data_IF_115594725325
#
_entry.id   IF_115594725325
#
_cell.length_a   1.000
_cell.length_b   1.000
_cell.length_c   1.000
_cell.angle_alpha   90.00
_cell.angle_beta   90.00
_cell.angle_gamma   90.00
#
_symmetry.space_group_name_H-M   'P 1'
#
loop_
_entity.id
_entity.type
_entity.pdbx_description
1 polymer ?
#
# COMPACT_ATOMS: atom_id res chain seq x y z
N UNK A 1 30.43 -94.82 -59.73
CA UNK A 1 30.48 -93.48 -60.66
C UNK A 1 29.32 -93.30 -61.60
N UNK A 2 28.33 -92.45 -60.49
CA UNK A 2 27.10 -92.13 -61.69
C UNK A 2 26.63 -90.59 -61.43
N UNK A 3 26.89 -89.97 -62.48
CA UNK A 3 25.92 -88.85 -62.69
C UNK A 3 25.36 -88.95 -64.28
N UNK A 4 24.14 -88.90 -64.01
CA UNK A 4 23.32 -88.63 -65.30
C UNK A 4 22.25 -87.18 -64.90
N UNK A 5 21.80 -86.63 -66.20
CA UNK A 5 20.90 -86.41 -66.31
C UNK A 5 20.72 -84.43 -65.81
N UNK A 6 20.71 -83.62 -66.71
CA UNK A 6 20.04 -82.77 -67.12
C UNK A 6 18.93 -82.63 -67.71
N UNK A 7 17.75 -82.14 -68.59
CA UNK A 7 18.08 -80.18 -68.96
C UNK A 7 16.82 -79.44 -68.83
N UNK A 8 16.85 -78.35 -69.07
CA UNK A 8 15.91 -76.63 -69.53
C UNK A 8 15.30 -76.36 -68.85
N UNK A 9 15.10 -75.33 -68.86
CA UNK A 9 15.22 -74.30 -69.03
C UNK A 9 14.27 -72.29 -69.05
N UNK A 10 14.35 -71.30 -70.43
CA UNK A 10 13.69 -70.36 -70.35
C UNK A 10 14.17 -69.07 -69.27
N UNK A 11 14.60 -67.79 -69.55
CA UNK A 11 14.54 -66.96 -70.43
C UNK A 11 14.14 -65.94 -69.31
N UNK A 12 13.80 -64.64 -69.44
CA UNK A 12 15.09 -63.79 -70.52
C UNK A 12 14.51 -61.95 -70.47
N UNK A 13 15.46 -61.00 -70.20
CA UNK A 13 15.67 -59.48 -70.85
C UNK A 13 14.67 -58.51 -70.39
N UNK A 14 15.08 -57.39 -69.96
CA UNK A 14 15.69 -56.43 -70.54
C UNK A 14 15.67 -55.48 -69.45
N UNK A 15 16.87 -54.18 -69.31
CA UNK A 15 17.08 -52.60 -69.12
C UNK A 15 17.77 -52.43 -67.83
N UNK A 16 19.12 -52.27 -68.03
CA UNK A 16 20.12 -51.05 -67.58
C UNK A 16 20.28 -49.33 -67.99
N UNK A 17 20.60 -48.53 -67.46
CA UNK A 17 22.18 -48.44 -66.72
C UNK A 17 21.79 -47.52 -65.22
N UNK A 18 22.99 -47.45 -64.63
CA UNK A 18 24.47 -47.61 -64.67
C UNK A 18 25.04 -46.32 -63.98
N UNK A 19 25.40 -46.02 -62.34
CA UNK A 19 26.51 -44.85 -61.97
C UNK A 19 26.67 -44.82 -60.78
N UNK A 20 27.08 -45.07 -59.49
CA UNK A 20 28.95 -45.41 -59.81
C UNK A 20 28.83 -45.97 -57.73
N UNK A 21 29.91 -46.61 -58.03
CA UNK A 21 30.21 -47.14 -56.78
C UNK A 21 31.49 -46.27 -56.13
N UNK A 22 31.36 -45.50 -54.97
CA UNK A 22 32.63 -44.91 -54.32
C UNK A 22 32.35 -45.75 -52.83
N UNK A 23 32.90 -46.71 -51.74
CA UNK A 23 33.53 -46.36 -50.96
C UNK A 23 33.29 -46.07 -50.15
N UNK A 24 32.08 -46.52 -49.01
CA UNK A 24 32.18 -46.41 -47.69
C UNK A 24 33.28 -46.56 -46.60
N UNK A 25 33.78 -45.74 -45.93
CA UNK A 25 34.28 -45.42 -45.46
C UNK A 25 33.52 -45.54 -43.71
N UNK A 26 33.47 -46.31 -43.26
CA UNK A 26 32.69 -46.29 -41.83
C UNK A 26 33.75 -44.88 -40.57
N UNK A 27 33.25 -43.99 -40.47
CA UNK A 27 33.40 -43.55 -39.29
C UNK A 27 32.96 -44.10 -38.27
N UNK A 28 33.28 -44.33 -37.15
CA UNK A 28 32.76 -45.01 -35.60
C UNK A 28 32.65 -43.40 -35.12
N UNK A 29 31.66 -42.67 -35.06
CA UNK A 29 30.81 -41.68 -33.91
C UNK A 29 30.96 -42.24 -32.60
N UNK A 30 31.39 -40.92 -31.59
CA UNK A 30 31.32 -42.01 -30.42
C UNK A 30 30.28 -42.21 -29.81
N UNK A 31 29.92 -42.82 -28.72
CA UNK A 31 28.41 -43.41 -27.93
C UNK A 31 28.28 -42.14 -27.37
N UNK A 32 27.03 -42.45 -27.63
CA UNK A 32 26.04 -41.97 -26.83
C UNK A 32 25.87 -41.84 -25.42
N UNK A 33 25.73 -41.04 -24.63
CA UNK A 33 25.78 -40.85 -22.95
C UNK A 33 24.17 -41.94 -22.55
N UNK A 34 24.29 -42.75 -21.59
CA UNK A 34 23.51 -43.54 -20.94
C UNK A 34 22.36 -42.03 -20.33
N UNK A 35 21.17 -42.88 -20.73
CA UNK A 35 20.26 -41.97 -19.66
C UNK A 35 20.03 -41.85 -18.48
N UNK A 36 20.36 -40.10 -17.92
CA UNK A 36 20.04 -39.75 -16.49
C UNK A 36 19.43 -40.39 -15.74
N UNK A 37 20.39 -41.00 -14.58
CA UNK A 37 19.88 -41.66 -13.34
C UNK A 37 19.08 -40.40 -12.72
N UNK A 38 17.46 -40.63 -12.61
CA UNK A 38 16.94 -39.94 -11.81
C UNK A 38 17.63 -39.64 -9.97
N UNK A 39 17.78 -38.68 -9.24
CA UNK A 39 18.37 -38.67 -8.17
C UNK A 39 17.34 -39.51 -6.82
N UNK A 40 17.78 -40.05 -6.30
CA UNK A 40 17.32 -40.40 -5.41
C UNK A 40 16.16 -40.04 -4.48
N UNK A 41 15.17 -40.36 -4.16
CA UNK A 41 13.93 -39.63 -3.27
C UNK A 41 14.70 -39.29 -1.74
N UNK A 42 14.39 -38.38 -1.25
CA UNK A 42 14.79 -38.05 -0.27
C UNK A 42 13.84 -38.65 1.29
N UNK A 43 14.87 -39.02 2.12
CA UNK A 43 13.68 -39.98 3.17
C UNK A 43 12.81 -39.11 3.54
N UNK A 44 11.61 -39.58 4.28
CA UNK A 44 10.65 -39.49 4.69
C UNK A 44 10.92 -38.60 5.84
N UNK A 45 10.34 -37.38 5.72
CA UNK A 45 10.82 -36.55 6.69
C UNK A 45 10.11 -37.23 8.11
N UNK A 46 11.22 -37.46 8.92
CA UNK A 46 10.25 -37.26 10.35
C UNK A 46 9.45 -36.64 11.05
N UNK A 47 8.30 -36.90 11.66
CA UNK A 47 7.20 -36.50 12.12
C UNK A 47 7.95 -35.58 13.17
N UNK A 48 8.17 -33.98 13.93
CA UNK A 48 8.32 -32.97 14.93
C UNK A 48 8.37 -34.17 15.99
N UNK A 49 8.78 -34.02 16.86
CA UNK A 49 9.32 -34.75 18.23
C UNK A 49 8.21 -33.64 19.39
N UNK A 50 7.29 -34.67 19.83
CA UNK A 50 6.02 -33.78 20.94
C UNK A 50 6.90 -32.95 21.44
N UNK A 51 5.97 -31.51 21.72
CA UNK A 51 6.79 -30.36 22.54
C UNK A 51 7.20 -31.19 23.89
N UNK A 52 7.89 -31.26 24.81
CA UNK A 52 7.89 -31.71 25.97
C UNK A 52 6.80 -31.02 27.18
N UNK A 53 6.88 -32.01 28.30
CA UNK A 53 5.20 -31.98 28.76
C UNK A 53 5.43 -30.38 29.92
N UNK A 54 4.72 -29.27 29.14
CA UNK A 54 4.51 -28.23 30.23
C UNK A 54 5.37 -28.43 31.52
N UNK A 55 5.73 -27.64 32.36
CA UNK A 55 6.02 -27.89 33.89
C UNK A 55 4.52 -27.77 34.50
N UNK A 56 4.34 -28.55 35.79
CA UNK A 56 3.37 -27.69 36.24
C UNK A 56 3.42 -26.07 36.74
N UNK A 57 1.98 -25.95 36.82
CA UNK A 57 2.04 -24.20 38.00
C UNK A 57 3.09 -24.02 38.94
N UNK A 58 3.42 -23.04 38.92
CA UNK A 58 4.47 -22.94 40.32
C UNK A 58 3.75 -22.73 41.36
N UNK A 59 3.24 -23.34 42.30
CA UNK A 59 2.39 -23.33 43.27
C UNK A 59 3.23 -22.02 44.05
N UNK A 60 2.53 -21.29 44.44
CA UNK A 60 3.11 -20.35 45.41
C UNK A 60 3.61 -21.10 46.68
N UNK A 61 4.87 -20.63 47.35
CA UNK A 61 5.25 -21.31 48.81
C UNK A 61 4.25 -20.55 49.75
N UNK A 62 3.40 -21.59 50.75
CA UNK A 62 2.66 -21.24 51.59
C UNK A 62 3.61 -20.74 52.72
N UNK A 63 3.19 -19.68 53.42
CA UNK A 63 4.01 -19.06 55.10
C UNK A 63 4.08 -20.47 55.27
N UNK A 64 5.29 -20.19 56.55
CA UNK A 64 5.77 -21.33 57.67
C UNK A 64 4.88 -20.84 58.82
N UNK A 65 4.74 -22.18 59.25
CA UNK A 65 4.18 -22.28 60.71
C UNK A 65 4.33 -21.50 62.03
N UNK A 66 4.23 -20.15 61.77
CA UNK A 66 4.66 -19.73 63.26
C UNK A 66 3.96 -20.00 64.80
N UNK A 67 4.47 -20.91 65.87
CA UNK A 67 4.19 -21.31 66.93
C UNK A 67 3.14 -21.03 67.45
N UNK A 68 2.30 -21.72 68.29
CA UNK A 68 1.36 -21.24 69.26
C UNK A 68 2.03 -20.29 70.29
N UNK A 69 1.29 -19.36 70.58
CA UNK A 69 1.30 -18.46 72.01
C UNK A 69 0.07 -18.48 72.39
N UNK A 70 0.24 -18.54 74.12
CA UNK A 70 -0.87 -18.50 74.33
C UNK A 70 -2.03 -16.91 74.59
N UNK A 71 -2.93 -16.89 75.02
CA UNK A 71 -3.70 -15.56 74.82
C UNK A 71 -3.74 -15.15 76.16
N UNK A 72 -3.61 -13.26 75.77
CA UNK A 72 -3.74 -12.23 76.72
C UNK A 72 -5.19 -11.96 77.45
N UNK A 73 -5.30 -11.66 78.47
CA UNK A 73 -5.97 -11.43 79.03
C UNK A 73 -6.89 -10.41 78.93
N UNK A 74 -8.31 -10.15 78.99
CA UNK A 74 -9.22 -9.36 78.50
C UNK A 74 -8.73 -7.44 78.84
N UNK A 75 -8.80 -7.36 78.36
CA UNK A 75 -8.33 -5.36 78.93
C UNK A 75 -9.74 -4.74 79.05
N UNK A 76 -8.88 -4.00 80.31
CA UNK A 76 -10.07 -2.87 80.85
C UNK A 76 -10.93 -1.41 80.07
N UNK A 77 -12.02 -1.15 80.34
CA UNK A 77 -12.61 -0.44 79.94
C UNK A 77 -12.36 0.76 79.49
N UNK A 78 -11.80 1.52 78.19
CA UNK A 78 -11.18 2.65 77.85
C UNK A 78 -12.33 3.85 78.36
N UNK A 79 -12.26 5.19 78.29
CA UNK A 79 -12.96 6.30 79.05
C UNK A 79 -13.79 6.67 77.77
N UNK A 80 -14.98 7.36 78.13
CA UNK A 80 -15.65 7.73 76.81
C UNK A 80 -15.08 8.96 76.15
N UNK A 81 -15.37 9.42 75.02
CA UNK A 81 -14.84 9.96 74.05
C UNK A 81 -15.26 11.91 74.57
N UNK A 82 -14.26 12.66 74.27
CA UNK A 82 -14.83 14.12 74.71
C UNK A 82 -15.74 14.93 73.46
N UNK A 83 -16.55 15.65 73.80
CA UNK A 83 -17.50 15.74 72.92
C UNK A 83 -16.75 17.06 71.86
N UNK A 84 -17.43 17.26 70.28
CA UNK A 84 -17.11 17.89 69.45
C UNK A 84 -16.76 19.11 69.62
N UNK A 85 -15.86 19.86 69.09
CA UNK A 85 -16.41 21.07 69.47
C UNK A 85 -16.99 21.89 68.58
N UNK A 86 -17.83 23.15 68.88
CA UNK A 86 -19.20 24.10 68.10
C UNK A 86 -18.47 24.15 66.62
N UNK A 87 -19.37 23.97 65.68
CA UNK A 87 -19.24 24.11 64.50
C UNK A 87 -19.18 26.00 63.72
N UNK A 88 -17.81 26.27 63.20
CA UNK A 88 -17.87 27.70 62.59
C UNK A 88 -18.82 28.63 61.75
N UNK A 89 -19.14 30.00 62.19
CA UNK A 89 -20.27 30.72 61.41
C UNK A 89 -20.13 30.33 59.85
N UNK A 90 -21.34 30.26 59.27
CA UNK A 90 -21.39 29.99 57.78
C UNK A 90 -20.44 31.41 56.81
N UNK A 91 -19.90 31.14 56.67
CA UNK A 91 -19.00 32.29 55.16
C UNK A 91 -20.06 33.27 54.50
N UNK A 92 -20.05 34.49 54.49
CA UNK A 92 -20.61 35.10 53.22
C UNK A 92 -20.68 34.82 51.84
N UNK A 93 -21.51 34.77 50.71
CA UNK A 93 -21.36 33.92 49.78
C UNK A 93 -20.59 34.81 48.77
N UNK A 94 -19.68 34.58 47.77
CA UNK A 94 -19.21 35.38 46.58
C UNK A 94 -20.21 35.66 46.25
N UNK A 95 -20.72 37.45 45.85
CA UNK A 95 -21.13 37.60 44.50
C UNK A 95 -20.78 37.12 43.01
N UNK A 96 -22.14 36.77 42.55
CA UNK A 96 -21.63 35.69 41.26
C UNK A 96 -21.22 37.09 40.57
N UNK A 97 -20.16 36.29 39.26
CA UNK A 97 -19.25 37.16 38.27
C UNK A 97 -20.18 37.41 37.04
N UNK A 98 -19.69 38.48 36.77
CA UNK A 98 -20.36 39.31 35.92
C UNK A 98 -20.58 38.00 34.27
N UNK A 99 -21.81 38.39 33.83
CA UNK A 99 -22.08 37.52 32.73
C UNK A 99 -20.91 37.49 31.71
N UNK A 100 -20.28 36.65 30.93
CA UNK A 100 -19.81 36.68 30.16
C UNK A 100 -20.14 37.27 29.38
N UNK A 101 -19.22 37.34 28.19
CA UNK A 101 -19.73 38.39 27.22
C UNK A 101 -19.88 37.35 25.81
N UNK A 102 -21.09 37.59 24.97
CA UNK A 102 -21.10 36.90 24.06
C UNK A 102 -20.47 36.11 23.50
N UNK A 103 -20.34 34.80 22.75
CA UNK A 103 -19.42 34.08 22.32
C UNK A 103 -19.13 34.52 20.32
N UNK A 104 -17.92 35.20 20.44
CA UNK A 104 -17.27 36.15 19.28
C UNK A 104 -17.75 35.06 18.31
N UNK A 105 -18.07 35.68 16.86
CA UNK A 105 -18.67 34.84 16.02
C UNK A 105 -17.96 33.93 15.73
N UNK A 106 -18.25 32.60 15.16
CA UNK A 106 -16.91 31.70 14.49
C UNK A 106 -16.11 32.07 13.18
N UNK A 107 -14.61 32.96 13.20
CA UNK A 107 -14.10 33.08 12.14
C UNK A 107 -15.03 32.89 10.25
N UNK A 108 -15.58 33.68 10.03
CA UNK A 108 -15.84 32.98 8.68
C UNK A 108 -14.73 32.68 7.81
N UNK A 109 -15.13 31.07 7.52
CA UNK A 109 -14.23 30.45 7.13
C UNK A 109 -13.25 31.35 5.67
N UNK A 110 -11.70 30.99 5.77
CA UNK A 110 -11.59 32.15 4.52
C UNK A 110 -11.75 31.09 3.32
N UNK A 111 -11.38 32.51 2.24
CA UNK A 111 -12.04 31.92 0.67
C UNK A 111 -11.42 30.75 0.55
N UNK A 112 -11.99 29.59 -0.17
CA UNK A 112 -10.90 28.82 -1.07
C UNK A 112 -10.14 29.23 -1.83
N UNK A 113 -8.60 28.93 -1.39
CA UNK A 113 -7.76 28.73 -3.12
C UNK A 113 -8.28 29.28 -4.21
N UNK A 114 -7.93 29.33 -5.17
CA UNK A 114 -8.64 29.41 -6.06
C UNK A 114 -7.90 27.99 -7.09
N UNK A 115 -8.53 26.96 -7.54
CA UNK A 115 -8.57 25.27 -7.86
C UNK A 115 -8.77 24.38 -6.81
N UNK A 116 -8.84 24.88 -5.85
CA UNK A 116 -9.77 23.89 -4.80
C UNK A 116 -10.90 23.79 -4.74
N UNK A 117 -11.63 22.55 -4.56
CA UNK A 117 -13.16 22.28 -4.44
C UNK A 117 -13.21 21.08 -2.91
N UNK A 118 -14.42 22.41 -2.35
CA UNK A 118 -14.66 21.18 -1.37
C UNK A 118 -15.74 20.03 -1.91
N UNK A 119 -14.99 18.79 -1.94
CA UNK A 119 -16.24 17.60 -2.00
C UNK A 119 -16.42 17.20 -0.64
N UNK A 120 -17.76 16.58 -0.22
CA UNK A 120 -17.86 15.51 0.73
C UNK A 120 -17.38 14.48 0.39
N UNK A 121 -16.92 13.79 1.54
CA UNK A 121 -16.12 12.06 1.18
C UNK A 121 -16.83 11.60 2.28
N UNK A 122 -16.91 9.76 2.05
CA UNK A 122 -17.74 9.07 2.86
C UNK A 122 -16.75 8.19 3.58
N UNK A 123 -15.98 7.90 4.55
CA UNK A 123 -14.35 7.04 4.55
C UNK A 123 -14.98 5.92 5.70
N UNK A 124 -14.64 4.92 5.29
CA UNK A 124 -14.97 3.41 6.08
C UNK A 124 -13.90 2.68 6.20
N UNK A 125 -13.25 2.30 7.12
CA UNK A 125 -11.87 0.92 6.80
C UNK A 125 -13.19 -0.40 7.86
N UNK A 126 -12.45 -1.25 6.19
CA UNK A 126 -12.68 -2.83 6.44
C UNK A 126 -11.44 -3.83 6.54
N UNK A 127 -11.63 -4.47 7.68
CA UNK A 127 -10.43 -5.57 7.61
C UNK A 127 -10.85 -6.55 7.09
N UNK A 128 -9.78 -6.87 6.56
CA UNK A 128 -10.11 -8.47 5.50
C UNK A 128 -8.89 -9.16 5.99
N UNK A 129 -9.52 -10.48 6.44
CA UNK A 129 -7.86 -11.74 6.20
C UNK A 129 -7.62 -11.92 5.08
N UNK A 130 -6.19 -11.92 5.01
CA UNK A 130 -5.38 -12.45 3.84
C UNK A 130 -3.87 -11.62 4.12
N UNK A 131 -3.58 -11.61 3.17
CA UNK A 131 -2.06 -10.54 2.78
C UNK A 131 -2.89 -9.58 1.19
N UNK A 132 -1.99 -8.52 1.49
CA UNK A 132 -2.04 -6.99 0.59
C UNK A 132 -1.86 -7.81 -0.73
N UNK A 133 -1.01 -8.50 -1.04
CA UNK A 133 -0.65 -9.04 -2.41
C UNK A 133 -1.72 -9.75 -2.96
N UNK A 134 -2.54 -10.47 -2.10
CA UNK A 134 -3.81 -10.99 -2.55
C UNK A 134 -5.29 -10.27 -2.67
N UNK A 135 -5.43 -9.12 -2.12
CA UNK A 135 -6.28 -8.22 -2.46
C UNK A 135 -6.37 -7.83 -3.96
N UNK A 136 -7.50 -8.46 -4.45
CA UNK A 136 -8.05 -7.38 -5.71
C UNK A 136 -9.27 -6.26 -5.42
N UNK A 137 -8.30 -5.27 -5.71
CA UNK A 137 -8.86 -3.51 -5.33
C UNK A 137 -9.85 -3.56 -6.47
N UNK A 138 -9.94 -4.39 -8.07
CA UNK A 138 -10.44 -3.76 -9.00
C UNK A 138 -11.62 -4.78 -8.68
N UNK A 139 -11.90 -5.91 -8.11
CA UNK A 139 -12.89 -7.17 -7.87
C UNK A 139 -13.64 -6.70 -6.90
N UNK A 140 -13.06 -5.94 -5.87
CA UNK A 140 -13.61 -4.99 -4.69
C UNK A 140 -14.17 -4.25 -4.85
N UNK A 141 -13.90 -3.29 -5.76
CA UNK A 141 -14.28 -1.65 -6.19
C UNK A 141 -15.47 -2.35 -7.24
N UNK A 142 -15.83 -3.44 -7.87
CA UNK A 142 -16.15 -3.70 -8.93
C UNK A 142 -17.64 -4.05 -7.97
N UNK A 143 -17.84 -4.53 -6.87
CA UNK A 143 -18.64 -5.85 -6.48
C UNK A 143 -19.60 -4.40 -5.54
N UNK A 144 -18.30 -3.95 -4.80
CA UNK A 144 -18.62 -2.86 -3.85
C UNK A 144 -19.85 -1.16 -4.62
N UNK A 145 -19.24 -0.96 -5.57
CA UNK A 145 -20.31 0.65 -6.58
C UNK A 145 -21.13 0.11 -7.08
N UNK A 146 -21.98 -1.00 -7.09
CA UNK A 146 -23.34 -0.96 -7.36
C UNK A 146 -23.97 -1.93 -6.38
N UNK A 147 -23.48 -1.95 -5.43
CA UNK A 147 -24.11 -1.95 -3.91
C UNK A 147 -24.61 -1.23 -3.11
N UNK A 148 -23.80 -0.11 -3.02
CA UNK A 148 -23.89 1.29 -2.73
C UNK A 148 -24.07 2.21 -3.57
N UNK A 149 -24.40 1.96 -4.71
CA UNK A 149 -25.31 2.88 -6.08
C UNK A 149 -24.37 4.27 -6.59
N UNK A 150 -22.89 3.80 -6.90
CA UNK A 150 -21.82 4.62 -6.97
C UNK A 150 -21.34 3.82 -8.10
N UNK A 151 -20.46 5.30 -8.93
CA UNK A 151 -19.78 4.65 -10.03
C UNK A 151 -18.48 3.93 -9.50
N UNK A 152 -17.50 3.36 -9.97
CA UNK A 152 -16.24 2.53 -9.59
C UNK A 152 -14.89 3.58 -9.46
N UNK A 153 -15.01 4.91 -10.45
CA UNK A 153 -14.05 6.00 -10.36
C UNK A 153 -14.52 7.09 -9.05
N UNK A 154 -15.65 6.58 -8.35
CA UNK A 154 -15.48 7.75 -7.17
C UNK A 154 -15.07 6.99 -5.86
N UNK A 155 -14.77 5.66 -6.04
CA UNK A 155 -13.96 4.47 -4.89
C UNK A 155 -13.07 5.06 -5.00
N UNK A 156 -12.16 5.27 -3.72
CA UNK A 156 -10.62 5.35 -3.43
C UNK A 156 -10.37 4.56 -2.55
N UNK A 157 -9.35 3.21 -2.69
CA UNK A 157 -8.95 2.31 -1.97
C UNK A 157 -7.45 2.48 -1.51
N UNK A 158 -7.69 2.42 -0.24
CA UNK A 158 -6.06 2.56 0.12
C UNK A 158 -6.33 1.53 1.40
N UNK A 159 -4.66 0.22 0.59
CA UNK A 159 -4.88 -0.87 1.46
C UNK A 159 -3.28 -0.80 2.21
N UNK A 160 -3.88 -1.29 3.42
CA UNK A 160 -2.19 -1.19 4.89
C UNK A 160 -2.38 -2.13 5.55
N UNK A 161 -1.40 -2.74 5.62
CA UNK A 161 -0.55 -3.80 6.35
C UNK A 161 -0.73 -3.86 8.03
N UNK A 162 -1.43 -4.47 9.34
CA UNK A 162 -1.69 -3.73 10.27
C UNK A 162 -1.66 -5.46 11.48
N UNK A 163 -1.07 -6.63 10.33
CA UNK A 163 -1.97 -8.05 11.25
C UNK A 163 -3.12 -8.98 10.70
N UNK A 164 -3.89 -7.90 10.21
CA UNK A 164 -5.25 -8.42 9.05
C UNK A 164 -4.60 -7.20 7.66
N UNK A 165 -5.21 -7.18 7.09
CA UNK A 165 -5.31 -5.92 5.82
C UNK A 165 -6.11 -4.86 5.96
N UNK A 166 -5.95 -3.87 6.23
CA UNK A 166 -7.21 -3.09 6.77
C UNK A 166 -7.17 -2.80 5.06
N UNK A 167 -8.98 -2.16 5.00
CA UNK A 167 -8.38 -1.36 3.61
C UNK A 167 -9.87 -0.08 3.84
N UNK A 168 -8.98 0.95 3.41
CA UNK A 168 -9.78 2.52 3.69
C UNK A 168 -10.00 2.74 2.36
N UNK A 169 -11.58 2.75 2.52
CA UNK A 169 -12.48 2.96 1.47
C UNK A 169 -12.94 4.26 1.15
N UNK A 170 -12.67 5.37 0.46
CA UNK A 170 -13.25 6.89 0.23
C UNK A 170 -14.18 6.91 -0.85
N UNK A 171 -15.37 7.29 -0.92
CA UNK A 171 -15.93 7.40 -1.76
C UNK A 171 -16.22 9.39 -2.23
N UNK A 172 -16.27 9.21 -2.85
CA UNK A 172 -16.28 11.18 -3.50
C UNK A 172 -17.72 11.49 -3.79
N UNK A 173 -18.38 12.51 -3.46
CA UNK A 173 -19.86 12.57 -3.29
C UNK A 173 -19.84 13.98 -3.70
N UNK A 174 -20.63 14.19 -4.60
CA UNK A 174 -20.57 16.03 -5.01
C UNK A 174 -21.25 17.13 -3.84
N UNK A 175 -22.55 16.22 -3.18
CA UNK A 175 -23.39 16.93 -2.46
C UNK A 175 -23.43 16.48 -0.96
N UNK A 176 -23.26 17.36 0.25
CA UNK A 176 -23.49 16.59 1.46
C UNK A 176 -24.91 15.93 1.55
N UNK A 177 -26.35 16.05 1.34
CA UNK A 177 -27.03 15.18 1.02
C UNK A 177 -26.95 13.69 0.48
N UNK A 178 -26.14 13.90 -0.61
CA UNK A 178 -25.37 12.78 -1.38
C UNK A 178 -24.85 11.66 -0.59
N UNK A 179 -24.03 12.45 0.45
CA UNK A 179 -23.20 12.01 1.38
C UNK A 179 -23.87 11.10 2.52
N UNK A 180 -24.94 11.96 2.92
CA UNK A 180 -25.74 11.21 3.68
C UNK A 180 -26.22 10.24 2.96
N UNK A 181 -26.88 9.89 1.96
CA UNK A 181 -27.98 8.87 1.65
C UNK A 181 -26.59 7.53 1.63
N UNK A 182 -25.70 7.78 0.89
CA UNK A 182 -24.36 7.00 0.28
C UNK A 182 -24.20 6.86 1.97
N UNK A 183 -23.73 7.26 3.21
CA UNK A 183 -23.56 6.67 4.34
C UNK A 183 -24.82 5.85 4.95
N UNK A 184 -25.74 5.89 4.79
CA UNK A 184 -26.91 5.07 5.17
C UNK A 184 -26.76 3.66 4.22
N UNK A 185 -26.90 3.85 3.20
CA UNK A 185 -26.50 2.86 2.10
C UNK A 185 -25.62 2.36 1.81
N UNK A 186 -24.47 2.60 2.48
CA UNK A 186 -23.12 2.18 2.80
C UNK A 186 -23.33 1.37 4.24
N UNK A 187 -23.72 2.16 5.51
CA UNK A 187 -24.26 1.28 6.43
C UNK A 187 -24.91 0.03 6.51
N UNK A 188 -25.90 0.00 5.57
CA UNK A 188 -27.15 -1.29 5.19
C UNK A 188 -26.08 -1.86 4.90
N UNK A 189 -25.15 -1.67 4.12
CA UNK A 189 -24.57 -3.01 2.70
C UNK A 189 -23.78 -3.49 3.89
N UNK A 190 -22.95 -3.02 4.72
CA UNK A 190 -21.67 -3.13 5.25
C UNK A 190 -22.42 -3.83 7.35
N UNK A 191 -23.50 -3.54 7.62
CA UNK A 191 -24.00 -3.76 8.89
C UNK A 191 -24.26 -5.44 8.95
N UNK A 192 -24.23 -6.04 8.22
CA UNK A 192 -23.74 -7.66 8.03
C UNK A 192 -22.58 -8.01 7.67
N UNK A 193 -21.67 -8.29 8.34
CA UNK A 193 -20.35 -8.31 7.59
C UNK A 193 -20.10 -9.77 6.86
N UNK A 194 -21.08 -11.19 7.39
CA UNK A 194 -20.98 -11.68 6.05
C UNK A 194 -21.88 -11.77 4.92
N UNK A 195 -23.05 -11.22 4.92
CA UNK A 195 -23.49 -11.06 3.81
C UNK A 195 -22.69 -9.82 2.87
N UNK A 196 -21.55 -9.33 3.45
CA UNK A 196 -20.98 -7.93 2.83
C UNK A 196 -19.83 -8.81 2.34
N UNK A 197 -19.14 -9.85 3.24
CA UNK A 197 -17.88 -10.43 3.02
C UNK A 197 -18.04 -10.92 1.32
N UNK A 198 -19.60 -12.03 1.29
CA UNK A 198 -19.98 -12.44 -0.03
C UNK A 198 -20.59 -11.79 -0.60
N UNK A 199 -20.78 -10.35 -0.88
CA UNK A 199 -20.91 -9.61 -1.63
C UNK A 199 -19.63 -8.69 -2.58
N UNK A 200 -18.91 -8.71 -1.36
CA UNK A 200 -17.33 -8.10 -2.09
C UNK A 200 -16.50 -9.13 -2.11
N UNK A 201 -16.70 -10.56 -1.86
CA UNK A 201 -15.76 -11.69 -2.76
C UNK A 201 -14.66 -12.13 -1.51
N UNK A 202 -14.37 -10.90 -0.51
CA UNK A 202 -13.11 -11.42 0.28
C UNK A 202 -13.45 -11.38 1.58
N UNK A 203 -13.02 -12.37 2.38
CA UNK A 203 -13.57 -12.64 3.93
C UNK A 203 -13.04 -11.40 5.20
N UNK A 204 -13.96 -10.61 5.48
CA UNK A 204 -14.36 -9.44 6.34
C UNK A 204 -14.17 -9.86 7.83
N UNK A 205 -13.28 -9.15 8.27
CA UNK A 205 -13.33 -9.78 9.69
C UNK A 205 -13.91 -8.56 10.25
N UNK A 206 -14.10 -6.91 9.89
CA UNK A 206 -14.55 -6.27 10.80
C UNK A 206 -14.86 -4.76 9.85
N UNK A 207 -15.69 -4.52 9.92
CA UNK A 207 -16.17 -2.70 9.35
C UNK A 207 -16.26 -2.02 10.26
N UNK A 208 -15.83 -0.35 10.00
CA UNK A 208 -15.85 0.70 10.73
C UNK A 208 -16.99 1.41 9.77
N UNK A 209 -18.31 1.87 10.86
CA UNK A 209 -19.12 2.52 10.71
C UNK A 209 -18.80 4.13 9.48
N UNK A 210 -19.52 4.78 9.09
CA UNK A 210 -18.97 5.46 7.47
C UNK A 210 -19.48 6.64 8.36
N UNK A 211 -18.46 7.32 8.16
CA UNK A 211 -18.06 8.74 8.65
C UNK A 211 -18.34 9.59 7.32
N UNK A 212 -18.66 10.88 7.77
CA UNK A 212 -18.76 12.11 6.56
C UNK A 212 -18.01 13.55 6.57
N UNK A 213 -16.73 13.24 5.68
CA UNK A 213 -15.94 14.61 6.35
C UNK A 213 -16.24 15.67 4.43
N UNK A 214 -15.70 16.85 5.26
CA UNK A 214 -15.33 17.72 4.09
C UNK A 214 -14.19 17.49 3.85
N UNK A 215 -13.36 17.17 2.39
CA UNK A 215 -12.40 17.58 1.99
C UNK A 215 -12.12 17.87 0.86
N UNK A 216 -11.04 19.15 1.19
CA UNK A 216 -10.18 19.86 0.06
C UNK A 216 -9.77 18.79 -1.00
N UNK A 217 -10.06 18.57 -2.41
CA UNK A 217 -9.68 18.32 -3.20
C UNK A 217 -9.30 19.70 -4.26
N UNK A 218 -8.38 18.94 -5.32
CA UNK A 218 -7.74 19.94 -6.66
C UNK A 218 -9.19 19.66 -7.38
N UNK A 219 -9.80 21.04 -7.73
CA UNK A 219 -10.81 21.12 -8.43
C UNK A 219 -10.54 20.98 -9.68
N UNK A 220 -11.31 20.08 -10.38
CA UNK A 220 -11.24 20.32 -12.22
C UNK A 220 -10.66 21.68 -12.79
N UNK A 221 -9.55 21.32 -13.01
CA UNK A 221 -8.57 22.56 -14.03
C UNK A 221 -9.69 23.32 -14.69
N UNK A 222 -9.78 24.62 -14.38
CA UNK A 222 -11.16 25.94 -15.11
C UNK A 222 -10.42 25.60 -16.70
N UNK A 223 -11.50 25.00 -17.31
CA UNK A 223 -11.16 25.33 -18.91
C UNK A 223 -10.51 26.76 -19.19
N UNK A 224 -9.39 27.13 -19.96
CA UNK A 224 -8.50 28.29 -20.41
C UNK A 224 -9.46 29.29 -20.81
N UNK A 225 -9.87 30.04 -19.94
CA UNK A 225 -10.75 31.00 -19.99
C UNK A 225 -10.25 31.99 -21.46
N UNK A 226 -11.25 31.74 -22.82
CA UNK A 226 -10.67 32.80 -23.80
C UNK A 226 -10.31 33.88 -23.74
N UNK A 227 -9.03 34.40 -24.37
CA UNK A 227 -9.08 35.84 -23.53
C UNK A 227 -9.52 36.95 -24.27
N UNK A 228 -10.17 37.77 -23.67
CA UNK A 228 -10.43 39.13 -24.54
C UNK A 228 -9.83 39.13 -26.36
N UNK A 229 -11.14 39.32 -26.89
CA UNK A 229 -10.83 39.75 -28.42
C UNK A 229 -10.05 41.61 -28.26
N UNK A 230 -8.74 41.05 -28.40
CA UNK A 230 -7.59 42.31 -28.25
C UNK A 230 -6.69 42.41 -26.89
N UNK A 231 -6.35 41.34 -26.06
CA UNK A 231 -5.16 41.16 -25.38
C UNK A 231 -3.95 40.56 -25.59
N UNK A 232 -2.91 41.36 -25.97
CA UNK A 232 -1.78 41.21 -25.88
C UNK A 232 -1.77 39.70 -24.97
N UNK A 233 -0.65 38.86 -25.93
CA UNK A 233 -0.19 37.45 -25.92
C UNK A 233 -0.02 37.58 -24.56
N UNK A 234 -0.38 36.95 -23.84
CA UNK A 234 -0.04 36.40 -22.41
C UNK A 234 1.54 36.46 -22.64
N UNK A 235 2.56 36.76 -21.16
CA UNK A 235 3.99 36.65 -21.28
C UNK A 235 4.14 35.02 -21.21
N UNK A 236 5.09 33.83 -22.06
CA UNK A 236 4.62 32.64 -21.44
C UNK A 236 5.12 32.43 -20.05
N UNK A 237 3.89 31.19 -19.73
CA UNK A 237 4.47 31.21 -18.48
C UNK A 237 5.96 31.22 -17.99
N UNK A 238 6.08 30.98 -16.44
CA UNK A 238 7.77 30.93 -16.08
C UNK A 238 7.97 29.68 -16.27
N UNK A 239 9.07 29.12 -17.36
CA UNK A 239 9.93 28.03 -17.11
C UNK A 239 9.45 27.52 -16.19
N UNK A 240 9.26 25.74 -16.00
CA UNK A 240 8.88 25.24 -15.16
C UNK A 240 10.67 25.16 -14.52
N UNK A 241 11.41 25.72 -13.18
CA UNK A 241 12.45 25.30 -12.71
C UNK A 241 12.78 23.86 -12.41
N UNK A 242 13.80 23.39 -12.79
CA UNK A 242 14.18 22.11 -12.52
C UNK A 242 14.65 22.23 -10.81
N UNK A 243 14.03 21.85 -9.89
CA UNK A 243 14.80 21.06 -8.50
C UNK A 243 15.58 20.12 -8.21
N UNK A 244 16.71 20.63 -8.30
CA UNK A 244 17.90 19.87 -7.99
C UNK A 244 17.71 19.10 -6.37
N UNK A 245 17.30 17.85 -6.11
CA UNK A 245 17.30 17.19 -4.89
C UNK A 245 18.48 15.83 -4.61
N UNK A 246 19.66 16.41 -5.21
CA UNK A 246 20.99 15.62 -5.03
C UNK A 246 20.97 15.73 -3.19
N UNK A 247 21.25 17.24 -2.55
CA UNK A 247 21.39 17.31 -1.50
C UNK A 247 19.79 17.31 -0.17
N UNK A 248 18.46 16.99 -1.08
CA UNK A 248 17.87 16.93 -0.25
C UNK A 248 17.21 15.80 1.21
N UNK A 249 16.60 16.23 1.73
CA UNK A 249 16.47 15.10 2.50
C UNK A 249 15.31 13.74 2.17
N UNK A 250 15.74 12.69 2.48
CA UNK A 250 15.06 11.67 1.82
C UNK A 250 14.47 10.85 3.33
N UNK A 251 13.25 10.80 2.91
CA UNK A 251 12.54 9.53 3.94
C UNK A 251 11.98 8.30 3.16
N UNK A 252 12.14 6.40 3.92
CA UNK A 252 11.81 5.82 3.26
C UNK A 252 11.28 5.13 4.31
N UNK A 253 11.19 3.63 3.91
CA UNK A 253 10.39 2.62 5.26
C UNK A 253 11.39 2.16 5.94
N UNK A 254 12.31 1.92 4.77
CA UNK A 254 14.00 0.33 5.08
C UNK A 254 14.87 1.53 5.53
N UNK A 255 15.33 0.53 6.57
CA UNK A 255 17.03 1.22 7.25
C UNK A 255 18.11 -0.04 6.54
N UNK A 256 17.56 -0.48 5.93
CA UNK A 256 18.63 -1.47 4.91
C UNK A 256 19.46 -1.23 4.00
N UNK A 257 18.89 0.15 3.33
CA UNK A 257 19.68 0.02 2.51
C UNK A 257 19.96 2.05 2.63
N UNK A 258 21.65 2.62 1.75
CA UNK A 258 21.99 3.59 2.22
C UNK A 258 20.85 5.04 1.89
N UNK A 259 20.55 5.82 2.98
CA UNK A 259 19.82 7.33 3.01
C UNK A 259 20.19 8.14 1.81
N UNK A 260 21.48 7.86 0.48
CA UNK A 260 21.83 9.38 0.52
C UNK A 260 21.47 9.15 -1.21
N UNK A 261 20.89 10.73 -1.23
CA UNK A 261 20.56 11.26 -2.62
C UNK A 261 19.86 10.19 -3.47
N UNK A 262 18.62 10.25 -4.56
CA UNK A 262 17.33 9.74 -5.36
C UNK A 262 18.65 9.90 -6.21
N UNK A 263 19.83 10.57 -6.83
CA UNK A 263 20.41 10.66 -8.11
C UNK A 263 21.74 11.12 -7.82
N UNK A 264 23.01 10.43 -8.48
CA UNK A 264 24.02 11.03 -8.02
C UNK A 264 24.24 12.07 -8.93
N UNK A 265 23.26 12.80 -9.90
CA UNK A 265 24.27 14.12 -10.65
C UNK A 265 22.90 14.25 -11.59
N UNK A 266 22.73 15.50 -12.10
CA UNK A 266 21.59 15.75 -12.93
C UNK A 266 21.10 15.19 -14.47
N UNK A 267 21.86 14.11 -14.76
CA UNK A 267 22.14 13.40 -16.28
C UNK A 267 20.72 12.99 -16.92
N UNK A 268 19.90 12.76 -16.15
CA UNK A 268 18.12 12.74 -16.31
C UNK A 268 17.69 13.55 -16.23
N UNK A 269 17.38 14.83 -15.98
CA UNK A 269 16.69 15.77 -15.85
C UNK A 269 16.29 16.08 -17.64
N UNK A 270 17.39 15.58 -18.52
CA UNK A 270 16.46 15.59 -19.45
C UNK A 270 16.70 14.26 -20.68
N UNK A 271 16.55 13.23 -19.41
CA UNK A 271 16.59 11.84 -20.17
C UNK A 271 15.40 11.18 -20.24
N UNK A 272 15.21 10.42 -21.21
CA UNK A 272 13.44 10.12 -21.55
C UNK A 272 13.99 8.32 -21.12
N UNK A 273 14.68 8.26 -20.95
CA UNK A 273 15.12 6.31 -20.68
C UNK A 273 15.79 5.82 -19.22
N UNK A 274 15.32 5.15 -19.03
CA UNK A 274 15.27 4.43 -17.84
C UNK A 274 17.35 4.24 -17.75
N UNK A 275 17.52 3.27 -16.31
CA UNK A 275 18.95 2.98 -15.96
C UNK A 275 19.24 1.75 -15.78
N UNK A 276 20.67 0.90 -15.79
CA UNK A 276 20.31 -0.13 -14.35
C UNK A 276 20.31 -0.01 -13.27
N UNK A 277 19.91 -1.05 -13.13
CA UNK A 277 19.81 -0.83 -11.34
C UNK A 277 21.32 -0.46 -10.72
N UNK A 278 22.48 -0.80 -10.90
CA UNK A 278 23.88 -0.42 -10.64
C UNK A 278 24.32 1.44 -10.01
N UNK A 279 23.29 2.07 -11.25
CA UNK A 279 23.61 3.40 -11.20
C UNK A 279 22.26 3.91 -10.38
N UNK A 280 21.15 3.29 -9.78
CA UNK A 280 20.15 3.90 -8.55
C UNK A 280 20.97 3.72 -7.26
N UNK A 281 21.26 5.16 -6.67
CA UNK A 281 21.75 5.52 -5.39
C UNK A 281 20.94 5.57 -4.33
N UNK A 282 19.93 4.86 -4.53
CA UNK A 282 18.35 4.53 -3.62
C UNK A 282 17.77 3.57 -3.44
N UNK A 283 17.19 2.92 -2.44
CA UNK A 283 15.87 1.72 -2.68
C UNK A 283 15.50 1.92 -1.15
N UNK A 284 13.81 1.11 -1.36
CA UNK A 284 12.82 1.31 -0.58
C UNK A 284 12.39 -0.41 -0.77
N UNK A 285 11.49 -0.38 -0.01
CA UNK A 285 10.58 -1.77 -0.37
C UNK A 285 9.41 -1.53 -0.64
N UNK A 286 8.57 -0.75 -0.35
CA UNK A 286 7.61 -0.23 0.03
C UNK A 286 6.97 1.67 -0.55
N UNK A 287 8.09 2.56 0.19
CA UNK A 287 7.74 3.91 -0.19
C UNK A 287 9.05 4.78 -0.03
N UNK A 288 9.20 5.87 -0.36
CA UNK A 288 9.94 6.48 -1.03
C UNK A 288 9.51 8.03 -1.06
N UNK A 289 10.24 9.17 -0.29
CA UNK A 289 9.85 10.60 -0.04
C UNK A 289 11.09 11.40 -0.07
N UNK A 290 11.10 12.73 -0.03
CA UNK A 290 11.75 13.94 -0.41
C UNK A 290 11.38 15.34 0.14
N UNK A 291 12.16 15.71 0.83
CA UNK A 291 12.28 17.14 1.53
C UNK A 291 12.21 18.17 0.26
N UNK A 292 11.55 19.34 -0.28
CA UNK A 292 11.52 20.43 -1.10
C UNK A 292 12.74 21.19 -0.78
N UNK A 293 12.60 21.01 0.50
CA UNK A 293 13.27 22.39 1.27
C UNK A 293 12.29 23.55 1.17
N UNK A 294 11.24 23.85 0.79
CA UNK A 294 9.98 24.83 1.00
C UNK A 294 8.79 23.86 0.38
N UNK A 295 7.97 25.35 0.66
CA UNK A 295 6.29 25.14 0.17
C UNK A 295 6.73 25.05 -1.66
N UNK A 296 6.39 24.19 -2.36
CA UNK A 296 6.70 25.05 -3.31
C UNK A 296 5.81 24.58 -4.50
N UNK A 297 4.95 24.66 -6.00
CA UNK A 297 3.85 24.49 -6.65
C UNK A 297 4.25 23.56 -7.60
N UNK A 298 4.09 22.12 -7.55
CA UNK A 298 4.52 21.07 -8.18
C UNK A 298 3.94 20.97 -9.39
N UNK A 299 4.08 21.17 -10.42
CA UNK A 299 3.26 21.26 -11.94
C UNK A 299 3.44 19.74 -11.97
N UNK A 300 4.59 19.07 -12.10
CA UNK A 300 4.68 17.81 -12.90
C UNK A 300 5.71 17.30 -11.99
N UNK A 301 5.87 15.54 -11.96
CA UNK A 301 7.09 15.12 -11.71
C UNK A 301 7.29 14.18 -12.97
N UNK A 302 8.48 13.66 -13.07
CA UNK A 302 9.15 12.90 -14.03
C UNK A 302 9.73 11.58 -13.65
N UNK A 303 9.50 10.23 -13.95
CA UNK A 303 8.90 9.45 -13.40
C UNK A 303 10.04 8.22 -14.31
N UNK A 304 11.38 7.89 -14.06
CA UNK A 304 11.74 7.05 -15.13
C UNK A 304 12.13 5.43 -14.26
N UNK A 305 11.34 4.69 -15.08
CA UNK A 305 11.89 3.00 -15.11
C UNK A 305 13.22 2.60 -15.41
N UNK A 306 13.27 1.21 -14.91
CA UNK A 306 14.60 1.04 -14.76
C UNK A 306 14.57 0.22 -16.28
N UNK A 307 16.22 0.24 -16.78
CA UNK A 307 16.14 -0.53 -18.03
C UNK A 307 17.22 -1.80 -18.35
N UNK A 308 17.19 -2.19 -17.14
CA UNK A 308 17.58 -3.55 -17.23
C UNK A 308 16.70 -5.14 -16.25
N UNK A 309 16.19 -4.57 -15.82
CA UNK A 309 15.36 -5.31 -15.23
C UNK A 309 14.17 -5.05 -14.11
N UNK A 310 13.44 -5.63 -13.81
CA UNK A 310 12.26 -5.81 -12.82
C UNK A 310 11.57 -4.01 -12.58
N UNK A 311 10.75 -3.77 -14.59
CA UNK A 311 10.46 -3.14 -14.60
C UNK A 311 8.50 -3.10 -14.04
N UNK A 312 8.18 -3.89 -13.68
CA UNK A 312 6.83 -3.91 -12.53
C UNK A 312 6.95 -3.41 -11.26
N UNK A 313 8.11 -3.31 -10.72
CA UNK A 313 8.40 -2.39 -9.71
C UNK A 313 7.85 -0.99 -9.41
N UNK A 314 7.89 -0.47 -10.87
CA UNK A 314 7.61 1.04 -10.59
C UNK A 314 5.92 1.28 -11.53
N UNK A 315 5.49 0.36 -10.92
CA UNK A 315 3.84 0.25 -11.34
C UNK A 315 3.02 0.38 -9.77
N UNK A 316 1.86 0.65 -10.46
CA UNK A 316 0.70 0.79 -8.99
C UNK A 316 1.62 1.53 -8.01
N UNK A 317 2.12 2.87 -8.05
CA UNK A 317 2.62 3.76 -7.45
C UNK A 317 1.61 5.08 -7.01
N UNK A 318 1.52 5.31 -6.03
CA UNK A 318 0.71 6.62 -5.15
C UNK A 318 1.20 7.58 -5.35
N UNK A 319 1.36 8.57 -5.43
CA UNK A 319 2.02 10.17 -5.29
C UNK A 319 1.56 11.12 -4.03
N UNK A 320 1.93 11.25 -3.17
CA UNK A 320 1.65 12.45 -2.09
C UNK A 320 2.28 13.23 -1.91
N UNK A 321 1.61 14.37 -1.56
CA UNK A 321 2.24 15.57 -1.48
C UNK A 321 1.56 15.78 -0.23
N UNK A 322 2.40 17.06 0.93
CA UNK A 322 1.77 17.69 1.51
C UNK A 322 3.23 18.27 2.40
N UNK A 323 2.58 19.12 3.82
CA UNK A 323 3.24 19.33 4.62
C UNK A 323 3.97 18.69 5.84
N UNK A 324 3.48 17.66 6.11
CA UNK A 324 3.78 16.37 7.11
C UNK A 324 5.14 14.99 6.58
N UNK A 325 5.90 15.99 7.12
CA UNK A 325 7.57 14.92 6.83
C UNK A 325 7.39 13.96 7.65
N UNK A 326 8.72 13.10 7.67
CA UNK A 326 9.11 11.90 7.68
C UNK A 326 8.01 10.65 7.37
N UNK A 327 6.73 10.68 7.04
CA UNK A 327 5.74 9.89 6.31
C UNK A 327 4.97 10.27 5.42
N UNK A 328 4.27 9.53 4.29
CA UNK A 328 2.89 10.13 3.36
C UNK A 328 2.05 10.23 4.04
N UNK A 329 1.60 9.54 4.85
CA UNK A 329 0.41 9.11 5.98
C UNK A 329 0.16 11.09 6.15
N UNK A 330 -1.28 11.26 6.03
CA UNK A 330 -1.65 12.63 6.20
C UNK A 330 -0.88 13.60 5.65
N UNK A 331 -0.48 13.27 4.43
CA UNK A 331 0.00 14.09 3.28
C UNK A 331 -1.50 13.79 1.91
N UNK A 332 -1.93 14.90 1.70
CA UNK A 332 -2.43 14.32 0.32
C UNK A 332 -2.36 13.70 -1.21
N UNK A 333 -2.81 12.20 -0.96
CA UNK A 333 -2.92 11.50 -2.31
C UNK A 333 -2.84 12.29 -3.70
N UNK A 334 -2.06 12.73 -4.87
CA UNK A 334 -2.01 13.87 -5.59
C UNK A 334 -1.98 13.33 -7.20
N UNK A 335 -1.48 11.54 -6.63
CA UNK A 335 -1.99 10.92 -8.07
C UNK A 335 -2.19 9.13 -7.54
N UNK A 336 -3.05 8.17 -8.23
CA UNK A 336 -2.80 7.30 -7.96
C UNK A 336 -2.58 6.12 -8.85
N UNK A 337 -2.56 5.09 -9.07
CA UNK A 337 -2.09 4.21 -10.14
C UNK A 337 -1.17 4.52 -11.29
N UNK A 338 0.28 5.22 -10.72
CA UNK A 338 1.03 5.76 -11.78
C UNK A 338 2.53 4.43 -12.13
N UNK A 339 1.72 3.80 -13.12
CA UNK A 339 2.76 2.62 -13.87
C UNK A 339 3.49 3.42 -14.80
N UNK A 340 4.66 3.06 -14.47
CA UNK A 340 5.57 3.59 -15.88
C UNK A 340 6.50 2.33 -16.62
N UNK A 341 6.44 2.62 -17.69
CA UNK A 341 6.69 1.10 -18.33
C UNK A 341 8.24 1.21 -18.31
N UNK A 342 8.58 -0.09 -18.86
CA UNK A 342 10.17 -0.21 -19.07
C UNK A 342 10.94 0.33 -19.78
N UNK A 343 12.43 1.28 -19.44
CA UNK A 343 12.93 2.19 -20.30
C UNK A 343 12.41 3.17 -20.49
N UNK A 344 11.10 4.03 -19.91
CA UNK A 344 10.63 5.22 -20.57
C UNK A 344 10.62 6.37 -19.06
N UNK A 345 10.21 7.01 -19.94
CA UNK A 345 9.80 8.32 -18.70
C UNK A 345 8.46 8.67 -18.88
N UNK A 346 7.86 8.46 -17.60
CA UNK A 346 6.29 9.19 -17.58
C UNK A 346 6.56 10.49 -16.59
N UNK A 347 5.97 11.35 -17.79
CA UNK A 347 5.44 12.59 -16.86
C UNK A 347 4.21 12.81 -16.53
N UNK A 348 3.91 12.36 -14.74
CA UNK A 348 2.56 13.27 -14.24
C UNK A 348 2.37 14.38 -13.82
N UNK A 349 1.39 14.45 -14.43
CA UNK A 349 0.88 15.90 -14.29
C UNK A 349 0.54 16.08 -12.01
N UNK A 350 0.92 17.05 -11.35
CA UNK A 350 0.10 17.09 -10.40
C UNK A 350 -0.26 18.05 -9.73
N UNK A 351 0.11 19.65 -9.89
CA UNK A 351 -0.98 20.55 -10.11
C UNK A 351 -1.47 21.17 -8.85
N UNK A 352 -0.50 20.93 -7.89
CA UNK A 352 -0.66 21.15 -6.09
C UNK A 352 0.95 21.64 -5.18
N UNK A 353 0.54 22.24 -4.25
CA UNK A 353 1.30 22.49 -3.46
C UNK A 353 1.26 21.53 -2.21
N UNK A 354 3.23 21.78 -2.33
CA UNK A 354 3.12 20.81 -0.76
C UNK A 354 5.20 21.10 -0.90
N UNK A 355 5.37 20.56 0.23
CA UNK A 355 6.91 20.66 0.95
C UNK A 355 7.13 19.01 0.60
N UNK A 356 7.00 18.08 1.17
CA UNK A 356 7.13 17.01 0.89
C UNK A 356 5.92 15.85 -0.25
N UNK A 357 7.32 15.24 -0.95
CA UNK A 357 6.51 14.67 -1.65
C UNK A 357 7.00 13.06 -1.45
N UNK A 358 5.94 11.77 -2.02
CA UNK A 358 6.18 10.72 -1.74
C UNK A 358 5.53 9.77 -2.53
N UNK A 359 6.41 8.48 -2.59
CA UNK A 359 6.03 7.76 -3.89
C UNK A 359 5.64 6.46 -3.03
N UNK A 360 4.63 5.80 -2.78
CA UNK A 360 4.49 4.86 -2.20
C UNK A 360 3.79 3.78 -3.35
N UNK A 361 4.00 2.35 -3.09
CA UNK A 361 3.86 1.46 -3.58
C UNK A 361 3.11 0.24 -3.11
N UNK A 362 1.69 0.77 -2.42
CA UNK A 362 0.68 -0.34 -1.92
C UNK A 362 0.94 -1.93 -2.02
#
# INVERSE_FOLDING_TARGET
MSAALAPSSLAASLGIPASAMATTTTVVGPPHPPPAVPPPTPPPLEPPAPPPPTPPPSLSPLPPLLLATPPPPSPSPSPPPSPPPPSPPPFPLPSPPPPSPPPSPPPSSPPLHPGWVRRNVVKLSVTVAGSIEAFDKDNFTSRLAPAVGVLPETILLVVSAGGSVVVDVTFVVADASAASSLADNVQSVTSDASAFSSMVGVSVESVTNPTIEEQLIPGPSAPPVPPPPGAPPLPPPPAAQLLDLRTATTYQDSSLFDKQAPVSDLSYADSTTGRPWAECGQYTSQWWGVDLGSEVYVRYVRLQNRNDCCAERLTDVDIYLGSTAETFTGNALVKSDVSVLSNVMLEVEINALGRYIYLNRP
#
